data_IF_443006947830
#
_entry.id   IF_443006947830
#
_cell.length_a   1.000
_cell.length_b   1.000
_cell.length_c   1.000
_cell.angle_alpha   90.00
_cell.angle_beta   90.00
_cell.angle_gamma   90.00
#
_symmetry.space_group_name_H-M   'P 1'
#
loop_
_entity.id
_entity.type
_entity.pdbx_description
1 polymer ?
#
# COMPACT_ATOMS: atom_id res chain seq x y z
N UNK A 1 -26.94 12.32 9.26
CA UNK A 1 -27.49 11.82 8.24
C UNK A 1 -28.67 12.31 8.10
N UNK A 2 -29.11 13.33 7.11
CA UNK A 2 -30.93 14.31 6.75
C UNK A 2 -31.81 12.99 6.29
N UNK A 3 -32.24 12.27 6.66
CA UNK A 3 -33.47 11.58 6.21
C UNK A 3 -34.31 12.13 5.33
N UNK A 4 -34.22 12.11 3.89
CA UNK A 4 -35.61 12.32 2.91
C UNK A 4 -36.66 11.68 3.37
N UNK A 5 -37.23 12.12 4.60
CA UNK A 5 -38.64 11.87 4.86
C UNK A 5 -39.51 12.59 3.97
N UNK A 6 -40.31 11.80 2.62
CA UNK A 6 -40.87 12.22 1.69
C UNK A 6 -42.21 11.84 2.36
N UNK A 7 -43.31 13.23 2.76
CA UNK A 7 -44.63 13.04 3.22
C UNK A 7 -45.23 13.03 1.67
N UNK A 8 -45.86 11.69 1.38
CA UNK A 8 -46.89 11.21 0.81
C UNK A 8 -47.94 12.21 0.71
N UNK A 9 -48.11 13.81 0.37
CA UNK A 9 -49.38 14.70 -0.50
C UNK A 9 -49.85 14.42 -1.60
N UNK A 10 -50.65 13.81 -1.31
CA UNK A 10 -51.35 13.95 -3.03
C UNK A 10 -51.24 14.37 -3.92
N UNK A 11 -50.16 15.01 -4.52
CA UNK A 11 -50.09 16.12 -5.33
C UNK A 11 -49.15 15.15 -7.16
N UNK A 12 -49.51 15.27 -7.80
CA UNK A 12 -48.61 14.22 -8.74
C UNK A 12 -47.43 14.67 -8.88
N UNK A 13 -46.36 13.93 -9.14
CA UNK A 13 -44.71 14.85 -8.78
C UNK A 13 -44.63 16.02 -9.69
N UNK A 14 -44.02 16.70 -10.10
CA UNK A 14 -43.98 17.68 -11.03
C UNK A 14 -43.03 17.03 -11.71
N UNK A 15 -42.21 17.33 -13.59
CA UNK A 15 -41.65 16.68 -14.23
C UNK A 15 -40.40 17.23 -13.69
N UNK A 16 -40.22 18.06 -12.83
CA UNK A 16 -38.87 18.61 -12.86
C UNK A 16 -38.43 17.52 -11.23
N UNK A 17 -39.35 17.18 -10.56
CA UNK A 17 -39.09 16.46 -9.17
C UNK A 17 -38.74 15.02 -9.94
N UNK A 18 -39.63 14.66 -10.76
CA UNK A 18 -39.08 13.32 -11.89
C UNK A 18 -37.61 13.28 -12.01
N UNK A 19 -37.54 14.37 -12.44
CA UNK A 19 -35.91 14.65 -13.21
C UNK A 19 -34.78 14.56 -12.30
N UNK A 20 -34.84 15.66 -11.40
CA UNK A 20 -34.39 15.40 -9.77
C UNK A 20 -34.18 14.22 -8.93
N UNK A 21 -35.35 13.58 -9.20
CA UNK A 21 -35.19 12.43 -8.50
C UNK A 21 -34.35 10.95 -9.43
N UNK A 22 -34.56 10.78 -10.71
CA UNK A 22 -33.58 10.47 -11.67
C UNK A 22 -32.28 10.33 -11.44
N UNK A 23 -32.01 12.12 -11.51
CA UNK A 23 -30.34 12.53 -11.87
C UNK A 23 -29.62 11.99 -10.20
N UNK A 24 -30.80 12.37 -8.99
CA UNK A 24 -29.67 11.56 -7.72
C UNK A 24 -29.65 9.98 -7.87
N UNK A 25 -30.86 9.22 -8.46
CA UNK A 25 -30.84 8.13 -8.02
C UNK A 25 -29.26 7.81 -9.67
N UNK A 26 -29.39 7.78 -10.05
CA UNK A 26 -27.99 7.69 -10.74
C UNK A 26 -26.86 8.44 -10.62
N UNK A 27 -26.43 9.15 -9.67
CA UNK A 27 -25.53 9.91 -9.23
C UNK A 27 -24.74 9.32 -8.27
N UNK A 28 -26.00 8.45 -7.32
CA UNK A 28 -26.03 7.62 -6.32
C UNK A 28 -25.71 5.57 -6.83
N UNK A 29 -25.95 5.62 -7.84
CA UNK A 29 -25.63 4.10 -8.68
C UNK A 29 -23.84 4.87 -9.02
N UNK A 30 -23.91 5.63 -9.74
CA UNK A 30 -22.42 5.94 -10.78
C UNK A 30 -21.33 5.91 -9.11
N UNK A 31 -21.57 6.49 -7.92
CA UNK A 31 -20.56 6.50 -6.83
C UNK A 31 -20.80 5.16 -6.28
N UNK A 32 -21.84 4.20 -6.11
CA UNK A 32 -21.30 2.58 -5.50
C UNK A 32 -20.78 1.89 -7.08
N UNK A 33 -20.92 2.38 -7.92
CA UNK A 33 -19.95 1.69 -9.09
C UNK A 33 -18.44 1.85 -8.83
N UNK A 34 -18.16 3.19 -8.58
CA UNK A 34 -17.13 3.57 -8.41
C UNK A 34 -16.55 3.39 -7.08
N UNK A 35 -17.67 3.20 -5.76
CA UNK A 35 -16.40 2.56 -5.25
C UNK A 35 -16.58 0.96 -4.71
N UNK A 36 -17.12 0.27 -5.51
CA UNK A 36 -16.69 -1.11 -5.63
C UNK A 36 -15.77 -1.50 -6.40
N UNK A 37 -15.64 -0.56 -7.68
CA UNK A 37 -14.32 -0.25 -8.32
C UNK A 37 -13.15 -0.13 -7.52
N UNK A 38 -13.11 0.59 -6.53
CA UNK A 38 -12.04 1.01 -5.58
C UNK A 38 -11.98 0.18 -5.07
N UNK A 39 -12.67 -0.71 -4.39
CA UNK A 39 -12.54 -1.43 -3.13
C UNK A 39 -12.28 -2.93 -3.57
N UNK A 40 -12.38 -3.46 -4.79
CA UNK A 40 -11.75 -4.05 -5.41
C UNK A 40 -9.97 -4.03 -5.55
N UNK A 41 -10.08 -2.59 -6.56
CA UNK A 41 -8.90 -2.22 -6.86
C UNK A 41 -7.28 -2.36 -5.31
N UNK A 42 -8.21 -1.76 -4.55
CA UNK A 42 -7.27 -1.73 -3.19
C UNK A 42 -7.15 -3.13 -2.73
N UNK A 43 -8.45 -4.23 -2.90
CA UNK A 43 -8.16 -5.51 -2.37
C UNK A 43 -6.99 -6.11 -3.02
N UNK A 44 -7.03 -6.45 -4.21
CA UNK A 44 -6.00 -6.68 -5.20
C UNK A 44 -4.23 -5.69 -4.88
N UNK A 45 -4.54 -4.98 -4.34
CA UNK A 45 -2.85 -4.22 -4.38
C UNK A 45 -2.31 -4.80 -3.07
N UNK A 46 -3.38 -4.65 -2.00
CA UNK A 46 -3.03 -5.25 -1.00
C UNK A 46 -2.31 -6.79 -1.18
N UNK A 47 -3.15 -7.82 -1.74
CA UNK A 47 -2.68 -8.76 -2.12
C UNK A 47 -1.61 -9.14 -2.08
N UNK A 48 -1.66 -8.20 -4.13
CA UNK A 48 -0.24 -8.41 -4.58
C UNK A 48 1.23 -8.27 -4.04
N UNK A 49 0.56 -6.80 -2.75
CA UNK A 49 1.65 -6.62 -2.03
C UNK A 49 1.81 -7.54 -0.97
N UNK A 50 1.21 -7.76 -0.07
CA UNK A 50 1.38 -9.11 0.58
C UNK A 50 2.17 -10.30 -0.02
N UNK A 51 1.61 -10.61 -1.57
CA UNK A 51 2.34 -11.79 -2.24
C UNK A 51 3.88 -11.54 -2.31
N UNK A 52 4.51 -10.22 -3.07
CA UNK A 52 5.65 -9.29 -3.21
C UNK A 52 6.60 -9.48 -1.60
N UNK A 53 6.06 -9.38 -0.63
CA UNK A 53 6.44 -9.38 0.58
C UNK A 53 7.01 -10.71 0.63
N UNK A 54 5.92 -12.08 0.83
CA UNK A 54 6.23 -13.09 1.03
C UNK A 54 7.71 -13.28 0.46
N UNK A 55 7.26 -13.17 -1.16
CA UNK A 55 8.77 -13.47 -1.86
C UNK A 55 9.83 -12.56 -1.99
N UNK A 56 10.07 -11.64 -1.55
CA UNK A 56 11.27 -11.02 -1.16
C UNK A 56 11.67 -11.61 0.38
N UNK A 57 10.85 -11.86 1.31
CA UNK A 57 11.56 -12.40 2.49
C UNK A 57 11.90 -14.03 1.81
N UNK A 58 11.10 -14.57 1.49
CA UNK A 58 11.90 -15.82 0.67
C UNK A 58 13.32 -16.16 -0.04
N UNK A 59 13.17 -15.13 -0.95
CA UNK A 59 14.46 -14.84 -1.84
C UNK A 59 15.56 -14.25 -0.67
N UNK A 60 15.48 -13.42 0.17
CA UNK A 60 16.18 -12.98 0.88
C UNK A 60 16.72 -14.09 1.80
N UNK A 61 16.04 -14.93 2.35
CA UNK A 61 16.59 -15.82 3.09
C UNK A 61 17.06 -16.78 2.41
N UNK A 62 16.87 -17.34 1.05
CA UNK A 62 17.41 -18.08 0.58
C UNK A 62 19.25 -17.12 -0.21
N UNK A 63 19.21 -15.92 -0.24
CA UNK A 63 20.71 -15.22 -0.76
C UNK A 63 21.37 -15.42 0.69
N UNK A 64 20.08 -15.65 1.88
CA UNK A 64 21.39 -15.18 3.35
C UNK A 64 21.93 -16.42 3.30
N UNK A 65 21.24 -17.67 3.25
CA UNK A 65 21.53 -18.72 3.67
C UNK A 65 22.79 -19.48 2.49
N UNK A 66 22.62 -18.98 1.22
CA UNK A 66 23.49 -19.51 0.64
C UNK A 66 24.78 -18.77 0.52
N UNK A 67 24.79 -17.66 1.43
CA UNK A 67 26.40 -17.61 2.15
C UNK A 67 26.58 -17.53 3.48
N UNK A 68 26.06 -18.32 3.90
CA UNK A 68 25.71 -19.34 5.55
C UNK A 68 25.62 -18.18 6.20
N UNK A 69 24.90 -17.47 6.06
CA UNK A 69 24.12 -16.15 6.95
C UNK A 69 22.84 -16.87 7.39
N UNK A 70 22.61 -16.79 9.10
CA UNK A 70 21.14 -16.77 9.81
C UNK A 70 20.22 -15.73 9.04
N UNK A 71 18.95 -16.52 9.04
CA UNK A 71 18.06 -14.99 8.87
C UNK A 71 17.63 -14.48 10.29
N UNK A 72 18.06 -13.66 10.23
CA UNK A 72 17.97 -12.43 11.62
C UNK A 72 16.22 -12.78 11.78
N UNK A 73 15.94 -12.71 13.09
CA UNK A 73 14.86 -12.29 13.60
C UNK A 73 13.84 -11.39 13.75
N UNK A 74 12.93 -11.23 14.32
CA UNK A 74 12.05 -10.13 14.20
C UNK A 74 12.51 -9.36 15.10
N UNK A 75 13.17 -8.41 15.29
CA UNK A 75 12.96 -7.35 16.33
C UNK A 75 12.05 -6.33 16.35
N UNK A 76 11.19 -5.88 17.73
CA UNK A 76 10.68 -4.69 17.33
C UNK A 76 11.12 -3.66 17.32
N UNK A 77 10.31 -3.09 15.81
CA UNK A 77 10.80 -1.54 15.82
C UNK A 77 10.81 -0.20 16.24
N UNK A 78 9.81 -0.44 17.54
CA UNK A 78 9.99 0.79 18.48
C UNK A 78 10.15 0.16 19.86
N UNK A 79 10.35 0.65 21.29
CA UNK A 79 9.98 0.61 22.28
C UNK A 79 9.20 1.89 22.95
N UNK A 80 8.43 1.69 23.93
CA UNK A 80 7.61 2.80 24.62
C UNK A 80 8.44 3.10 25.96
N UNK A 81 9.18 3.98 25.68
CA UNK A 81 10.05 4.67 27.35
C UNK A 81 9.05 5.89 27.68
N UNK A 82 8.35 5.73 29.01
CA UNK A 82 7.58 6.97 29.29
C UNK A 82 6.53 7.68 28.19
N UNK A 83 5.83 6.50 27.84
CA UNK A 83 4.87 6.89 26.99
C UNK A 83 5.07 7.46 25.82
N UNK A 84 6.44 7.79 25.13
CA UNK A 84 6.88 7.90 24.15
C UNK A 84 7.67 6.28 23.53
N UNK A 85 6.83 6.76 22.03
CA UNK A 85 7.83 5.59 20.72
C UNK A 85 8.95 6.23 20.63
N UNK A 86 10.09 5.43 21.18
CA UNK A 86 11.27 5.53 20.47
C UNK A 86 11.77 4.28 19.69
N UNK A 87 11.99 4.41 18.56
CA UNK A 87 12.55 3.82 17.46
C UNK A 87 13.76 3.34 17.60
N UNK A 88 13.77 1.92 17.31
CA UNK A 88 15.09 1.31 17.30
C UNK A 88 15.84 0.80 16.00
N UNK A 89 17.28 1.04 15.96
CA UNK A 89 17.43 0.71 14.76
C UNK A 89 17.61 -0.97 15.23
N UNK A 90 17.49 -2.24 14.44
CA UNK A 90 17.82 -3.69 14.55
C UNK A 90 18.93 -3.95 14.41
N UNK A 91 20.01 -3.88 15.07
CA UNK A 91 21.88 -4.00 14.56
C UNK A 91 21.78 -5.26 14.41
N UNK A 92 20.88 -6.39 14.59
CA UNK A 92 21.17 -7.87 14.32
C UNK A 92 21.04 -7.82 12.76
N UNK A 93 19.66 -7.26 12.17
CA UNK A 93 19.81 -7.36 10.78
C UNK A 93 20.33 -6.30 10.08
N UNK A 94 20.78 -5.24 11.01
CA UNK A 94 21.88 -4.61 9.92
C UNK A 94 23.32 -5.02 9.78
N UNK A 95 23.43 -6.15 10.79
CA UNK A 95 24.88 -6.86 10.86
C UNK A 95 24.54 -7.99 9.75
N UNK A 96 23.74 -8.63 9.89
CA UNK A 96 23.39 -9.52 8.85
C UNK A 96 23.58 -9.38 7.42
N UNK A 97 23.18 -8.13 6.88
CA UNK A 97 22.78 -7.67 5.77
C UNK A 97 24.15 -6.96 5.51
N UNK A 98 24.99 -6.29 6.06
CA UNK A 98 26.31 -5.84 5.96
C UNK A 98 27.55 -7.28 5.61
N UNK A 99 27.30 -8.03 6.63
CA UNK A 99 28.12 -9.30 5.75
C UNK A 99 27.53 -9.77 4.61
N UNK A 100 26.13 -10.13 4.01
CA UNK A 100 25.52 -10.16 3.04
C UNK A 100 26.19 -9.33 1.73
N UNK A 101 26.45 -8.22 2.19
CA UNK A 101 27.22 -7.13 1.39
C UNK A 101 28.73 -7.43 0.77
N UNK A 102 29.34 -8.09 2.04
CA UNK A 102 30.73 -8.11 1.88
C UNK A 102 31.35 -9.70 1.50
N UNK A 103 30.18 -10.89 1.70
CA UNK A 103 30.56 -11.80 0.96
C UNK A 103 29.86 -11.88 -0.15
N UNK A 104 28.93 -11.68 -0.65
CA UNK A 104 27.65 -11.59 -1.77
C UNK A 104 28.66 -10.86 -3.01
N UNK A 105 30.04 -10.23 -2.67
CA UNK A 105 29.53 -8.81 -3.80
C UNK A 105 28.50 -8.35 -4.59
N UNK A 106 27.62 -8.41 -4.24
CA UNK A 106 26.93 -7.56 -4.72
C UNK A 106 26.26 -6.13 -4.05
N UNK A 107 25.88 -5.24 -5.18
CA UNK A 107 25.17 -3.96 -4.84
C UNK A 107 24.81 -3.27 -4.34
N UNK A 108 24.89 -2.35 -3.06
CA UNK A 108 24.01 -1.83 -2.06
C UNK A 108 22.49 -1.83 -2.90
N UNK A 109 22.20 -1.64 -4.09
CA UNK A 109 20.72 -1.71 -4.61
C UNK A 109 20.36 -2.82 -5.05
N UNK A 110 21.09 -3.85 -5.44
CA UNK A 110 20.80 -5.07 -5.21
C UNK A 110 19.88 -5.83 -3.88
N UNK A 111 21.04 -5.59 -3.15
CA UNK A 111 20.46 -5.71 -1.98
C UNK A 111 19.18 -5.20 -1.24
N UNK A 112 18.81 -3.65 -1.35
CA UNK A 112 18.19 -3.42 -1.43
C UNK A 112 16.52 -3.71 -2.23
N UNK A 113 16.46 -4.71 -3.72
CA UNK A 113 15.85 -5.32 -3.79
C UNK A 113 15.11 -6.30 -3.54
N UNK A 114 16.51 -7.42 -2.94
CA UNK A 114 16.10 -8.60 -2.03
C UNK A 114 15.55 -8.08 -1.01
N UNK A 115 15.90 -7.25 0.36
CA UNK A 115 15.01 -6.96 0.94
C UNK A 115 13.74 -6.10 1.01
N UNK A 116 13.02 -5.67 -0.20
CA UNK A 116 12.00 -4.83 -0.38
C UNK A 116 11.27 -5.31 -1.27
N UNK A 117 11.53 -6.83 -1.65
CA UNK A 117 11.22 -7.57 -2.66
C UNK A 117 10.65 -6.37 -4.22
N UNK A 118 11.40 -7.46 -5.01
CA UNK A 118 11.33 -7.32 -6.63
C UNK A 118 10.13 -6.10 -6.96
N UNK A 119 10.49 -5.32 -6.46
CA UNK A 119 9.51 -4.27 -6.67
C UNK A 119 9.81 -3.12 -7.72
N UNK A 120 9.67 -3.67 -9.05
CA UNK A 120 10.70 -2.52 -10.61
C UNK A 120 10.07 -0.96 -10.00
N UNK A 121 9.23 -0.87 -9.56
CA UNK A 121 8.55 0.69 -9.80
C UNK A 121 9.57 1.77 -9.46
N UNK A 122 9.63 2.29 -10.28
CA UNK A 122 10.15 3.59 -10.13
C UNK A 122 9.93 4.28 -9.16
N UNK A 123 11.16 4.98 -8.55
CA UNK A 123 11.03 5.75 -7.25
C UNK A 123 10.32 7.00 -7.55
N UNK A 124 9.23 7.32 -7.31
CA UNK A 124 8.28 8.31 -7.67
C UNK A 124 8.89 9.38 -7.58
N UNK A 125 10.01 9.83 -6.62
CA UNK A 125 10.38 10.95 -6.28
C UNK A 125 11.81 11.46 -7.51
N UNK A 126 11.49 10.49 -8.62
CA UNK A 126 12.34 11.25 -9.80
C UNK A 126 11.75 10.92 -10.96
N UNK A 127 10.11 10.45 -10.88
CA UNK A 127 9.29 11.17 -11.34
C UNK A 127 9.57 12.95 -11.83
N UNK A 128 10.42 12.94 -13.27
CA UNK A 128 9.95 14.76 -13.42
C UNK A 128 8.07 14.98 -13.27
N UNK A 129 7.79 15.89 -12.66
CA UNK A 129 6.54 16.37 -13.13
C UNK A 129 6.29 16.99 -14.59
N UNK A 130 5.32 16.28 -15.46
CA UNK A 130 4.91 16.36 -16.71
C UNK A 130 4.22 17.67 -16.51
N UNK A 131 4.05 18.20 -15.53
CA UNK A 131 3.45 19.72 -15.66
C UNK A 131 4.40 20.72 -15.66
N UNK A 132 5.45 21.07 -16.05
CA UNK A 132 6.58 21.53 -16.31
C UNK A 132 6.68 22.63 -17.42
N UNK A 133 6.06 23.51 -17.74
CA UNK A 133 5.75 23.86 -19.08
C UNK A 133 7.01 24.60 -19.72
N UNK A 134 7.66 23.69 -20.43
CA UNK A 134 9.13 23.82 -21.41
C UNK A 134 9.07 25.72 -21.81
#
# INVERSE_FOLDING_TARGET
MKECQYKITSVLPSRADIILSKSCRTSIFFLRQLKRRCTASQLARERLLSLNLETGRNTLRAALTQYGLTTPEAHPTYVLEDGKKLYQIDRVKQRSYSELLRRSKLSLTDVNRLVRGHDPRPNKALTVPDHFPC
#
